data_IF_919755263990
#
_entry.id   IF_919755263990
#
_cell.length_a   1.000
_cell.length_b   1.000
_cell.length_c   1.000
_cell.angle_alpha   90.00
_cell.angle_beta   90.00
_cell.angle_gamma   90.00
#
_symmetry.space_group_name_H-M   'P 1'
#
loop_
_entity.id
_entity.type
_entity.pdbx_description
1 polymer ?
#
# COMPACT_ATOMS: atom_id res chain seq x y z
N UNK A 1 -48.68 6.01 8.92
CA UNK A 1 -48.09 5.27 7.91
C UNK A 1 -46.63 6.27 8.02
N UNK A 2 -45.43 5.72 8.15
CA UNK A 2 -44.19 5.79 7.99
C UNK A 2 -44.12 6.06 6.34
N UNK A 3 -43.87 7.10 5.96
CA UNK A 3 -43.27 7.52 4.35
C UNK A 3 -41.88 7.27 4.21
N UNK A 4 -41.27 6.30 3.95
CA UNK A 4 -40.29 5.60 3.09
C UNK A 4 -39.65 6.49 2.42
N UNK A 5 -38.45 7.40 2.19
CA UNK A 5 -37.54 8.00 1.77
C UNK A 5 -35.91 7.85 1.19
N UNK A 6 -36.17 7.09 0.21
CA UNK A 6 -34.62 7.09 -0.05
C UNK A 6 -34.52 7.63 -0.79
N UNK A 7 -33.52 9.04 -0.62
CA UNK A 7 -33.13 10.06 -1.11
C UNK A 7 -31.75 10.43 -1.21
N UNK A 8 -30.84 10.27 -2.40
CA UNK A 8 -29.64 10.47 -2.58
C UNK A 8 -29.75 11.67 -3.29
N UNK A 9 -29.12 12.77 -2.42
CA UNK A 9 -28.70 13.78 -3.14
C UNK A 9 -27.36 13.94 -2.72
N UNK A 10 -26.29 14.47 -2.83
CA UNK A 10 -24.63 14.81 -2.54
C UNK A 10 -24.34 13.52 -1.62
N UNK A 11 -24.61 11.95 -1.62
CA UNK A 11 -23.66 11.42 -1.69
C UNK A 11 -24.43 10.66 0.01
N UNK A 12 -25.23 11.40 0.23
CA UNK A 12 -26.26 11.25 2.03
C UNK A 12 -27.54 10.66 1.83
N UNK A 13 -27.70 9.54 3.02
CA UNK A 13 -29.10 8.79 2.88
C UNK A 13 -29.32 8.96 4.00
N UNK A 14 -30.90 9.79 4.14
CA UNK A 14 -31.44 9.47 5.06
C UNK A 14 -32.59 8.14 5.80
N UNK A 15 -31.64 8.30 7.19
CA UNK A 15 -32.99 6.80 7.47
C UNK A 15 -33.73 7.48 8.50
N UNK A 16 -34.60 6.46 9.07
CA UNK A 16 -35.76 6.85 10.42
C UNK A 16 -35.37 7.55 11.27
N UNK A 17 -34.33 8.00 11.73
CA UNK A 17 -33.85 8.55 12.80
C UNK A 17 -33.35 9.92 12.68
N UNK A 18 -33.49 10.37 11.37
CA UNK A 18 -32.92 11.59 10.93
C UNK A 18 -31.18 11.92 11.39
N UNK A 19 -30.94 10.78 11.49
CA UNK A 19 -29.54 10.26 11.11
C UNK A 19 -28.65 10.00 10.15
N UNK A 20 -27.82 11.37 9.70
CA UNK A 20 -27.21 11.51 8.93
C UNK A 20 -25.86 10.60 8.78
N UNK A 21 -26.63 9.70 7.74
CA UNK A 21 -25.18 8.33 7.50
C UNK A 21 -24.70 8.37 6.07
N UNK A 22 -23.28 8.98 6.15
CA UNK A 22 -22.62 9.28 4.66
C UNK A 22 -23.23 7.95 3.79
N UNK A 23 -23.17 8.12 2.58
CA UNK A 23 -23.40 7.43 1.42
C UNK A 23 -22.26 6.17 1.46
N UNK A 24 -20.96 6.30 1.59
CA UNK A 24 -19.93 5.68 1.61
C UNK A 24 -20.20 4.49 2.76
N UNK A 25 -20.69 4.98 3.66
CA UNK A 25 -21.15 3.96 4.67
C UNK A 25 -21.83 2.91 4.51
N UNK A 26 -22.19 2.64 3.33
CA UNK A 26 -23.23 1.73 2.77
C UNK A 26 -22.93 1.19 1.13
N UNK A 27 -21.86 1.96 0.76
CA UNK A 27 -21.51 1.37 -0.56
C UNK A 27 -20.01 0.85 -0.32
N UNK A 28 -20.30 -0.60 -0.23
CA UNK A 28 -19.29 -1.64 0.43
C UNK A 28 -19.11 -2.50 -0.20
N UNK A 29 -17.96 -3.00 -1.41
CA UNK A 29 -18.22 -3.87 -2.76
C UNK A 29 -16.99 -5.11 -2.40
N UNK A 30 -16.76 -5.51 -3.66
CA UNK A 30 -16.34 -6.83 -3.34
C UNK A 30 -14.79 -6.74 -3.86
N UNK A 31 -13.54 -7.14 -3.01
CA UNK A 31 -12.76 -7.97 -3.19
C UNK A 31 -12.33 -8.40 -4.25
N UNK A 32 -11.50 -8.07 -5.57
CA UNK A 32 -10.39 -8.54 -6.24
C UNK A 32 -9.11 -9.13 -6.03
N UNK A 33 -8.83 -10.02 -6.95
CA UNK A 33 -7.58 -10.17 -6.67
C UNK A 33 -7.17 -10.94 -8.01
N UNK A 34 -5.45 -10.51 -8.54
CA UNK A 34 -5.25 -11.12 -10.09
C UNK A 34 -3.36 -11.19 -9.81
N UNK A 35 -3.10 -11.54 -10.53
CA UNK A 35 -1.64 -11.56 -10.84
C UNK A 35 -1.24 -13.24 -10.59
N UNK A 36 0.30 -13.01 -9.75
CA UNK A 36 0.16 -14.85 -9.54
C UNK A 36 -0.34 -14.88 -8.05
N UNK A 37 -1.01 -16.43 -8.41
CA UNK A 37 -2.05 -17.07 -7.26
C UNK A 37 -0.66 -18.41 -6.94
N UNK A 38 0.31 -18.24 -6.82
CA UNK A 38 1.21 -19.21 -6.24
C UNK A 38 1.23 -19.32 -4.77
N UNK A 39 0.81 -20.28 -4.29
CA UNK A 39 1.03 -20.70 -2.75
C UNK A 39 -0.57 -19.82 -1.81
N UNK A 40 -1.31 -19.87 -3.32
CA UNK A 40 -2.72 -19.38 -2.86
C UNK A 40 -2.92 -17.61 -2.55
N UNK A 41 -1.67 -16.48 -3.10
CA UNK A 41 -2.01 -15.31 -2.60
C UNK A 41 -3.05 -14.36 -3.54
N UNK A 42 -4.14 -15.10 -3.94
CA UNK A 42 -5.02 -14.62 -4.86
C UNK A 42 -6.35 -14.70 -3.55
N UNK A 43 -6.40 -15.98 -2.78
CA UNK A 43 -7.07 -15.88 -1.66
C UNK A 43 -8.55 -16.71 -2.49
N UNK A 44 -8.61 -16.98 -3.50
CA UNK A 44 -9.88 -17.54 -4.09
C UNK A 44 -9.91 -19.13 -4.40
N UNK A 45 -9.45 -19.85 -3.00
CA UNK A 45 -8.55 -21.31 -2.98
C UNK A 45 -8.41 -22.14 -4.20
N UNK A 46 -7.17 -20.97 -4.88
CA UNK A 46 -6.45 -21.81 -5.65
C UNK A 46 -5.00 -21.36 -5.62
N UNK A 47 -4.14 -22.15 -6.50
CA UNK A 47 -2.86 -21.75 -6.53
C UNK A 47 -2.37 -21.11 -8.23
N UNK A 48 -3.51 -21.10 -8.84
CA UNK A 48 -3.50 -20.33 -10.38
C UNK A 48 -3.11 -19.32 -10.73
N UNK A 49 -2.55 -18.75 -11.48
CA UNK A 49 -2.57 -17.70 -11.83
C UNK A 49 -3.53 -16.98 -12.86
N UNK A 50 -3.71 -15.76 -12.29
CA UNK A 50 -5.46 -14.80 -12.78
C UNK A 50 -4.65 -13.49 -13.88
N UNK A 51 -4.77 -13.66 -14.95
CA UNK A 51 -4.72 -12.51 -15.64
C UNK A 51 -5.70 -11.61 -16.02
N UNK A 52 -6.32 -12.01 -14.83
CA UNK A 52 -7.95 -10.87 -14.92
C UNK A 52 -8.47 -10.76 -13.30
N UNK A 53 -9.17 -10.10 -13.13
CA UNK A 53 -9.32 -9.95 -11.25
C UNK A 53 -10.48 -11.03 -11.29
N UNK A 54 -10.78 -11.85 -10.10
CA UNK A 54 -11.12 -12.87 -9.99
C UNK A 54 -11.63 -12.16 -8.16
N UNK A 55 -12.81 -12.91 -7.91
CA UNK A 55 -13.35 -12.47 -6.40
C UNK A 55 -12.19 -13.78 -5.34
N UNK A 56 -11.98 -13.19 -4.16
CA UNK A 56 -11.95 -14.08 -2.75
C UNK A 56 -12.91 -15.31 -2.38
N UNK A 57 -12.49 -16.33 -2.22
CA UNK A 57 -13.23 -17.48 -1.63
C UNK A 57 -14.15 -17.07 -0.50
N UNK A 58 -13.63 -15.95 0.28
CA UNK A 58 -14.22 -15.62 1.51
C UNK A 58 -15.88 -14.49 0.78
N UNK A 59 -15.78 -14.41 0.01
CA UNK A 59 -16.84 -13.53 -0.59
C UNK A 59 -17.30 -12.42 0.02
N UNK A 60 -18.70 -11.93 0.00
CA UNK A 60 -19.09 -10.44 0.90
C UNK A 60 -18.65 -9.00 0.31
N UNK A 61 -19.35 -8.46 0.38
CA UNK A 61 -19.04 -7.01 -0.14
C UNK A 61 -18.87 -5.77 0.82
N UNK A 62 -18.41 -6.78 1.76
CA UNK A 62 -17.93 -5.87 3.40
C UNK A 62 -16.08 -5.51 3.60
N UNK A 63 -15.60 -5.26 2.30
CA UNK A 63 -14.19 -5.18 2.54
C UNK A 63 -14.27 -3.68 2.38
N UNK A 64 -13.33 -3.22 3.30
CA UNK A 64 -12.76 -1.31 4.41
C UNK A 64 -11.48 -1.31 3.58
N UNK A 65 -10.57 -2.25 3.79
CA UNK A 65 -9.40 -2.02 3.56
C UNK A 65 -8.43 -2.81 2.94
N UNK A 66 -7.55 -2.75 2.24
CA UNK A 66 -6.52 -4.23 1.74
C UNK A 66 -5.00 -3.60 1.34
N UNK A 67 -4.23 -4.60 1.82
CA UNK A 67 -3.02 -4.43 1.55
C UNK A 67 -2.55 -5.51 1.03
N UNK A 68 -1.90 -5.65 0.18
CA UNK A 68 -0.90 -6.44 -0.79
C UNK A 68 0.81 -6.48 -0.39
N UNK A 69 0.90 -7.63 0.16
CA UNK A 69 2.61 -7.59 0.42
C UNK A 69 3.60 -8.39 -0.82
N UNK A 70 4.58 -9.05 -0.65
CA UNK A 70 5.63 -9.89 -1.26
C UNK A 70 4.26 -11.31 -2.20
N UNK A 71 3.80 -11.80 -1.61
CA UNK A 71 3.06 -13.33 -1.53
C UNK A 71 2.10 -12.93 -0.88
N UNK A 72 1.44 -12.31 0.11
CA UNK A 72 0.36 -12.37 1.14
C UNK A 72 -0.59 -11.11 0.86
N UNK A 73 -1.98 -11.39 1.09
CA UNK A 73 -2.27 -10.25 0.99
C UNK A 73 -3.42 -9.78 2.69
N UNK A 74 -3.68 -9.00 3.21
CA UNK A 74 -4.34 -8.72 4.30
C UNK A 74 -5.64 -7.69 4.14
N UNK A 75 -6.67 -7.93 4.67
CA UNK A 75 -7.56 -7.52 4.61
C UNK A 75 -8.32 -7.00 5.81
N UNK A 76 -8.96 -5.50 5.81
CA UNK A 76 -9.85 -5.44 7.19
C UNK A 76 -11.20 -4.86 6.45
N UNK A 77 -12.50 -5.92 7.17
CA UNK A 77 -13.43 -5.67 6.44
C UNK A 77 -14.59 -4.76 7.62
N UNK A 78 -15.44 -4.29 7.90
CA UNK A 78 -16.54 -2.80 7.96
C UNK A 78 -16.68 -3.22 9.63
N UNK A 79 -16.85 -4.64 9.92
CA UNK A 79 -16.69 -5.34 11.20
C UNK A 79 -15.42 -5.09 11.75
N UNK A 80 -14.73 -4.10 11.46
CA UNK A 80 -13.27 -4.45 11.63
C UNK A 80 -12.76 -5.32 12.12
N UNK A 81 -13.18 -6.87 11.30
CA UNK A 81 -11.89 -7.95 11.72
C UNK A 81 -10.85 -8.02 10.50
N UNK A 82 -9.68 -8.35 10.82
CA UNK A 82 -8.66 -8.79 9.95
C UNK A 82 -8.46 -10.24 9.65
N UNK A 83 -8.43 -10.13 8.16
CA UNK A 83 -7.99 -11.26 7.38
C UNK A 83 -6.97 -11.58 6.60
N UNK A 84 -6.11 -12.53 6.63
CA UNK A 84 -5.22 -12.68 5.96
C UNK A 84 -5.04 -14.30 4.95
N UNK A 85 -3.92 -13.80 3.98
CA UNK A 85 -4.04 -15.27 3.26
C UNK A 85 -2.57 -15.27 2.13
N UNK A 86 -2.50 -16.21 1.39
CA UNK A 86 -1.23 -16.12 0.60
C UNK A 86 -0.49 -17.27 0.92
N UNK A 87 0.82 -17.19 0.51
CA UNK A 87 2.40 -18.36 0.62
C UNK A 87 3.17 -17.59 1.03
N UNK A 88 4.14 -18.64 1.14
CA UNK A 88 5.42 -18.55 1.80
C UNK A 88 5.30 -17.73 3.40
N UNK A 89 4.80 -18.56 4.19
CA UNK A 89 4.44 -17.67 5.33
C UNK A 89 5.31 -18.96 6.62
N UNK A 90 6.88 -18.69 6.03
CA UNK A 90 7.87 -19.52 6.91
C UNK A 90 8.47 -18.66 7.92
N UNK A 91 8.05 -17.58 8.17
CA UNK A 91 7.81 -16.40 9.53
C UNK A 91 6.98 -15.92 9.70
N UNK A 92 5.55 -16.40 9.70
CA UNK A 92 4.39 -16.42 10.62
C UNK A 92 3.91 -14.67 9.81
N UNK A 93 3.70 -14.45 8.98
CA UNK A 93 3.65 -13.36 8.14
C UNK A 93 1.80 -12.75 8.33
N UNK A 94 1.51 -14.32 8.46
CA UNK A 94 -0.08 -14.36 8.21
C UNK A 94 -0.87 -14.03 9.74
N UNK A 95 -0.23 -14.65 10.63
CA UNK A 95 0.28 -13.53 11.81
C UNK A 95 -1.28 -14.84 12.77
N UNK A 96 -1.49 -15.95 12.22
CA UNK A 96 -2.68 -16.95 12.37
C UNK A 96 -2.18 -18.19 13.31
N UNK A 97 -0.84 -17.62 14.18
CA UNK A 97 0.27 -18.90 14.94
C UNK A 97 0.55 -20.15 14.09
N UNK A 98 0.58 -20.17 12.73
CA UNK A 98 0.81 -21.12 11.91
C UNK A 98 1.90 -20.06 10.74
N UNK A 99 2.74 -21.73 10.37
CA UNK A 99 4.05 -20.85 9.10
C UNK A 99 3.15 -21.64 7.71
N UNK A 100 1.94 -22.26 7.81
CA UNK A 100 1.19 -22.91 6.53
C UNK A 100 0.48 -21.66 5.49
N UNK A 101 0.66 -21.64 4.21
CA UNK A 101 0.28 -20.93 3.58
C UNK A 101 -0.95 -20.83 3.42
N UNK A 102 -2.04 -20.53 2.84
CA UNK A 102 -3.74 -20.14 2.86
C UNK A 102 -3.72 -19.39 1.41
N UNK A 103 -4.21 -20.23 1.04
CA UNK A 103 -5.42 -20.14 -0.04
C UNK A 103 -6.46 -19.81 -0.25
N UNK A 104 -7.16 -19.20 0.99
CA UNK A 104 -8.49 -19.12 1.52
C UNK A 104 -8.24 -17.91 2.55
N UNK A 105 -8.62 -16.67 2.71
CA UNK A 105 -8.59 -15.91 3.82
C UNK A 105 -9.23 -16.56 4.92
N UNK A 106 -7.80 -16.30 6.06
CA UNK A 106 -8.19 -16.09 7.40
C UNK A 106 -8.09 -15.38 8.66
N UNK A 107 -8.59 -15.22 9.73
CA UNK A 107 -8.12 -14.48 10.83
C UNK A 107 -7.21 -14.92 11.25
N UNK A 108 -7.13 -13.74 11.68
CA UNK A 108 -5.31 -13.29 12.68
C UNK A 108 -5.80 -14.21 13.97
N UNK A 109 -4.78 -14.75 14.70
CA UNK A 109 -4.53 -15.71 15.78
C UNK A 109 -5.16 -14.24 16.97
N UNK A 110 -4.67 -12.89 16.63
CA UNK A 110 -4.82 -11.74 18.11
C UNK A 110 -6.66 -11.72 18.17
N UNK A 111 -7.40 -12.44 16.58
CA UNK A 111 -8.84 -11.90 16.77
C UNK A 111 -9.58 -10.63 16.43
N UNK A 112 -10.46 -10.35 17.15
CA UNK A 112 -11.45 -9.00 17.76
C UNK A 112 -11.91 -8.35 16.57
N UNK A 113 -12.54 -7.06 16.44
CA UNK A 113 -13.15 -6.54 15.58
C UNK A 113 -13.66 -4.86 15.71
N UNK A 114 -11.60 -5.01 15.72
CA UNK A 114 -11.27 -3.56 16.35
C UNK A 114 -9.95 -2.77 15.69
N UNK A 115 -9.77 -3.98 14.13
CA UNK A 115 -8.53 -3.22 13.17
C UNK A 115 -9.10 -2.28 12.83
N UNK A 116 -8.07 -0.82 12.17
CA UNK A 116 -8.39 0.16 11.77
C UNK A 116 -7.49 0.63 10.23
N UNK A 117 -6.18 -0.24 10.22
CA UNK A 117 -5.54 0.04 9.42
C UNK A 117 -4.39 -1.63 9.30
N UNK A 118 -4.15 -1.72 8.17
CA UNK A 118 -2.91 -2.91 7.89
C UNK A 118 -2.45 -2.50 6.42
N UNK A 119 -0.93 -3.04 7.05
CA UNK A 119 0.51 -2.79 6.06
C UNK A 119 0.85 -4.01 5.60
N UNK A 120 0.97 -4.80 4.56
CA UNK A 120 2.05 -5.62 4.43
C UNK A 120 3.24 -5.20 3.67
N UNK A 121 4.23 -5.99 4.33
CA UNK A 121 5.79 -5.94 3.69
C UNK A 121 6.01 -7.01 2.86
N UNK A 122 7.40 -7.04 2.91
CA UNK A 122 7.53 -8.01 1.96
C UNK A 122 7.44 -9.40 2.79
N UNK A 123 8.05 -9.77 4.27
CA UNK A 123 8.06 -10.68 4.96
C UNK A 123 7.27 -10.69 6.30
N UNK A 124 6.72 -9.74 6.36
CA UNK A 124 6.02 -8.93 7.75
C UNK A 124 4.78 -8.22 7.28
N UNK A 125 3.75 -8.31 8.76
CA UNK A 125 2.53 -7.31 8.77
C UNK A 125 2.77 -6.47 10.01
N UNK A 126 1.78 -5.32 9.92
CA UNK A 126 2.22 -4.27 10.52
C UNK A 126 0.68 -3.72 10.70
N UNK A 127 -0.28 -3.81 11.92
CA UNK A 127 -1.46 -2.89 11.67
C UNK A 127 -1.69 -2.52 12.98
N UNK A 128 -2.71 -1.48 13.26
CA UNK A 128 -3.37 -0.71 13.85
C UNK A 128 -4.71 -0.72 14.10
N UNK A 129 -4.72 -0.65 15.27
CA UNK A 129 -6.04 -0.87 16.34
C UNK A 129 -6.62 0.31 16.15
N UNK A 130 -8.24 0.24 16.38
CA UNK A 130 -9.05 1.28 16.75
C UNK A 130 -8.67 2.77 17.98
N UNK A 131 -8.20 1.91 19.19
CA UNK A 131 -7.66 2.37 20.33
C UNK A 131 -5.93 2.61 20.05
N UNK A 132 -5.57 2.83 18.52
CA UNK A 132 -4.15 3.44 18.40
C UNK A 132 -2.82 2.40 18.45
N UNK A 133 -3.15 1.50 19.25
CA UNK A 133 -1.96 0.32 19.70
C UNK A 133 -1.47 -0.38 17.83
N UNK A 134 -0.38 -0.50 17.70
CA UNK A 134 0.24 -0.96 16.65
C UNK A 134 1.00 -2.09 17.10
N UNK A 135 0.61 -2.76 15.96
CA UNK A 135 0.82 -4.40 15.79
C UNK A 135 1.44 -5.08 15.03
N UNK A 136 3.04 -5.75 15.01
CA UNK A 136 3.78 -6.41 13.92
C UNK A 136 3.53 -7.89 14.57
N UNK A 137 4.33 -8.35 13.02
CA UNK A 137 4.39 -9.94 12.95
C UNK A 137 4.89 -9.99 11.65
N UNK A 138 5.33 -11.62 11.55
CA UNK A 138 6.18 -11.97 10.41
C UNK A 138 7.70 -12.17 10.70
N UNK A 139 8.75 -11.96 9.68
CA UNK A 139 10.05 -12.08 9.74
C UNK A 139 10.52 -10.87 10.86
N UNK A 140 11.32 -10.82 11.67
CA UNK A 140 12.26 -9.92 12.50
C UNK A 140 13.26 -9.88 11.84
N UNK A 141 13.58 -10.57 11.07
CA UNK A 141 15.18 -9.86 10.71
C UNK A 141 15.29 -8.67 10.26
N UNK A 142 16.38 -8.29 10.46
CA UNK A 142 16.87 -6.71 10.75
C UNK A 142 15.76 -5.32 11.78
N UNK A 143 15.24 -5.99 12.42
CA UNK A 143 14.61 -5.52 13.14
C UNK A 143 13.14 -5.05 12.95
N UNK A 144 12.61 -5.09 12.20
CA UNK A 144 11.84 -4.73 11.35
C UNK A 144 10.46 -4.55 11.88
N UNK A 145 10.17 -6.03 12.94
CA UNK A 145 8.81 -5.43 13.68
C UNK A 145 8.91 -4.66 14.63
N UNK A 146 10.16 -3.90 15.20
CA UNK A 146 9.96 -3.03 16.32
C UNK A 146 10.07 -3.36 17.61
N UNK A 147 10.39 -4.97 17.82
CA UNK A 147 9.97 -5.07 19.48
C UNK A 147 11.54 -5.63 19.90
N UNK A 148 12.14 -4.79 19.68
CA UNK A 148 13.67 -4.64 20.36
C UNK A 148 14.69 -6.31 19.89
N UNK A 149 14.61 -6.72 19.09
CA UNK A 149 14.88 -8.17 18.30
C UNK A 149 14.92 -8.35 17.03
N UNK A 150 15.24 -9.48 16.62
CA UNK A 150 15.13 -9.91 15.32
C UNK A 150 14.39 -11.38 15.27
N UNK A 151 13.62 -11.53 16.23
CA UNK A 151 12.70 -12.87 16.12
C UNK A 151 11.33 -12.58 15.47
N UNK A 152 11.46 -13.48 14.64
CA UNK A 152 9.77 -13.49 13.78
C UNK A 152 8.72 -13.74 14.93
N UNK A 153 7.81 -13.30 14.05
CA UNK A 153 6.44 -13.94 15.51
C UNK A 153 5.19 -14.12 13.96
N UNK A 154 4.96 -15.47 14.37
CA UNK A 154 3.64 -15.83 13.46
C UNK A 154 2.02 -15.36 14.41
N UNK A 155 2.17 -14.65 15.83
CA UNK A 155 1.41 -13.99 16.40
C UNK A 155 1.74 -12.46 15.92
N UNK A 156 0.51 -11.85 16.01
CA UNK A 156 0.67 -9.78 16.14
C UNK A 156 0.68 -9.64 17.82
N UNK A 157 2.26 -9.37 17.90
CA UNK A 157 2.49 -8.73 19.31
C UNK A 157 2.90 -6.84 18.98
N UNK A 158 3.18 -6.40 20.15
CA UNK A 158 2.95 -5.01 19.83
C UNK A 158 4.54 -4.71 19.75
N UNK A 159 4.84 -3.14 19.30
CA UNK A 159 6.06 -2.82 19.03
C UNK A 159 6.84 -2.41 20.42
N UNK A 160 7.93 -2.57 20.70
CA UNK A 160 8.77 -1.73 21.82
C UNK A 160 8.07 -0.60 22.41
N UNK A 161 7.91 0.30 21.27
CA UNK A 161 7.91 2.23 21.13
C UNK A 161 6.15 2.08 22.07
N UNK A 162 5.41 0.94 22.14
CA UNK A 162 3.98 1.24 22.66
C UNK A 162 3.01 2.47 22.23
N UNK A 163 2.44 2.73 23.15
CA UNK A 163 1.55 3.42 22.88
C UNK A 163 0.02 3.49 22.64
N UNK A 164 -0.48 3.91 22.13
CA UNK A 164 -2.19 4.03 21.59
C UNK A 164 -2.19 5.78 20.47
N UNK A 165 -1.29 6.15 20.36
CA UNK A 165 -1.57 7.17 19.42
C UNK A 165 -0.86 7.01 17.93
N UNK A 166 -0.84 5.38 17.23
CA UNK A 166 -0.70 5.24 16.54
C UNK A 166 -1.60 5.63 14.99
N UNK A 167 -1.02 6.13 14.19
CA UNK A 167 -1.87 6.96 12.96
C UNK A 167 -2.07 6.37 11.90
N UNK A 168 -0.80 6.06 11.40
CA UNK A 168 -0.76 5.19 10.04
C UNK A 168 0.62 4.66 10.34
N UNK A 169 0.95 3.30 9.29
CA UNK A 169 1.90 2.35 9.62
C UNK A 169 2.05 1.69 7.48
N UNK A 170 2.88 1.89 7.08
CA UNK A 170 3.68 1.29 6.30
C UNK A 170 4.75 0.17 6.19
N UNK A 171 4.58 -0.59 5.85
CA UNK A 171 5.80 -1.76 5.97
C UNK A 171 6.31 -1.86 4.72
N UNK A 172 7.89 -2.10 4.30
CA UNK A 172 8.50 -2.08 3.37
C UNK A 172 9.35 -3.63 3.45
N UNK A 173 9.97 -3.96 1.97
CA UNK A 173 10.65 -5.17 2.33
C UNK A 173 11.34 -5.29 3.75
N UNK A 174 12.58 -4.30 4.56
CA UNK A 174 12.91 -4.75 5.42
C UNK A 174 12.98 -4.10 5.95
N UNK A 175 12.50 -2.39 6.14
CA UNK A 175 12.03 -1.47 7.06
C UNK A 175 10.34 -1.30 7.36
N UNK A 176 10.25 -0.72 8.09
CA UNK A 176 8.93 -0.53 8.49
C UNK A 176 8.87 1.38 9.23
N UNK A 177 7.93 1.71 8.73
CA UNK A 177 7.69 3.43 9.47
C UNK A 177 6.39 3.61 9.35
N UNK A 178 6.11 4.60 11.09
CA UNK A 178 4.63 4.33 11.06
C UNK A 178 4.56 6.32 11.76
N UNK A 179 3.44 7.01 11.20
CA UNK A 179 3.11 7.84 12.08
C UNK A 179 2.00 8.09 13.22
N UNK A 180 2.97 8.87 14.32
CA UNK A 180 1.32 9.06 14.97
C UNK A 180 0.66 10.22 14.97
N UNK A 181 -0.42 9.61 15.92
CA UNK A 181 -1.86 11.38 15.67
C UNK A 181 -0.77 12.67 16.05
N UNK A 182 -0.16 12.86 16.98
CA UNK A 182 0.97 13.80 17.04
C UNK A 182 1.89 14.72 16.17
N UNK A 183 1.48 13.72 14.85
CA UNK A 183 2.45 14.14 13.42
C UNK A 183 3.80 13.35 13.18
N UNK A 184 4.53 12.69 14.80
CA UNK A 184 5.88 12.48 14.49
C UNK A 184 6.22 11.07 13.70
N UNK A 185 6.86 11.09 13.11
CA UNK A 185 7.29 10.17 12.02
C UNK A 185 8.35 9.16 12.75
N UNK A 186 8.18 7.68 12.67
CA UNK A 186 9.15 6.63 13.56
C UNK A 186 9.48 5.58 12.67
N UNK A 187 9.98 5.39 12.72
CA UNK A 187 10.87 4.25 11.60
C UNK A 187 12.20 3.58 12.27
N UNK A 188 12.01 2.15 11.64
CA UNK A 188 13.06 0.58 12.23
C UNK A 188 12.62 0.34 11.44
N UNK A 189 14.11 -1.11 11.77
CA UNK A 189 14.45 -2.35 10.74
C UNK A 189 15.82 -1.54 10.04
N UNK A 190 15.80 -2.62 8.54
CA UNK A 190 17.23 -2.16 8.02
C UNK A 190 17.44 -0.74 7.58
N UNK A 191 18.72 -0.69 7.65
CA UNK A 191 18.61 0.97 7.46
C UNK A 191 20.03 1.08 6.27
N UNK A 192 20.67 0.08 5.13
CA UNK A 192 21.09 0.03 4.65
C UNK A 192 20.98 0.92 3.50
N UNK A 193 21.53 1.73 3.15
CA UNK A 193 21.63 2.98 2.01
C UNK A 193 20.69 4.58 2.83
N UNK A 194 20.87 4.13 4.34
CA UNK A 194 19.51 5.20 4.51
C UNK A 194 18.30 5.42 4.48
N UNK A 195 18.20 4.11 4.39
CA UNK A 195 16.38 3.78 4.47
C UNK A 195 15.79 4.49 5.70
N UNK A 196 16.22 4.77 6.89
CA UNK A 196 15.55 5.30 8.04
C UNK A 196 15.55 6.76 8.11
N UNK A 197 16.22 6.91 7.15
CA UNK A 197 16.49 8.48 7.54
C UNK A 197 16.90 9.55 8.76
N UNK A 198 17.74 8.75 9.14
CA UNK A 198 18.15 8.95 10.78
C UNK A 198 19.53 9.48 10.88
N UNK A 199 20.27 9.69 9.27
CA UNK A 199 21.35 10.63 9.40
C UNK A 199 22.87 9.65 9.35
N UNK A 200 22.30 8.19 9.42
CA UNK A 200 23.71 7.15 9.56
C UNK A 200 23.16 6.25 8.67
N UNK A 201 23.80 5.22 8.50
CA UNK A 201 23.51 3.86 7.63
C UNK A 201 23.72 2.74 8.68
N UNK A 202 23.70 2.90 10.14
CA UNK A 202 23.30 1.66 10.82
C UNK A 202 22.86 1.03 10.49
N UNK A 203 22.96 -0.34 11.26
CA UNK A 203 21.81 -1.35 10.68
C UNK A 203 22.06 -2.49 12.07
N UNK A 204 20.89 -3.51 12.26
CA UNK A 204 19.56 -3.17 11.68
C UNK A 204 19.43 -2.14 13.80
N UNK A 205 18.02 -1.35 13.08
CA UNK A 205 17.40 -0.79 13.97
C UNK A 205 16.21 -1.56 14.62
N UNK A 206 16.18 -2.18 15.90
CA UNK A 206 15.03 -2.87 16.15
C UNK A 206 13.95 -2.62 17.19
N UNK A 207 13.98 -1.01 17.45
CA UNK A 207 13.15 -0.26 18.21
C UNK A 207 12.75 0.88 17.21
N UNK A 208 11.48 1.50 17.29
CA UNK A 208 10.95 2.61 16.72
C UNK A 208 11.82 3.65 16.75
N UNK A 209 12.76 4.29 16.00
CA UNK A 209 12.87 5.52 16.43
C UNK A 209 12.45 6.82 15.49
N UNK A 210 13.02 8.33 15.93
CA UNK A 210 12.46 9.39 14.63
C UNK A 210 13.60 9.60 13.84
N UNK A 211 13.00 10.25 12.59
CA UNK A 211 13.72 10.37 11.60
C UNK A 211 14.64 11.59 11.80
N UNK A 212 15.99 11.82 11.29
CA UNK A 212 16.57 12.97 11.60
C UNK A 212 16.16 14.50 11.39
N UNK A 213 15.21 14.56 10.73
CA UNK A 213 14.43 15.94 10.05
C UNK A 213 13.76 16.10 11.81
N UNK A 214 13.12 15.05 12.05
CA UNK A 214 12.02 15.40 13.18
C UNK A 214 10.94 15.86 12.82
N UNK A 215 9.93 16.43 13.72
CA UNK A 215 8.73 17.40 13.45
C UNK A 215 7.46 16.74 13.33
N UNK A 216 6.57 17.59 13.80
CA UNK A 216 5.62 16.78 14.11
C UNK A 216 4.34 17.04 13.06
N UNK A 217 4.49 17.44 11.70
CA UNK A 217 3.97 17.26 10.92
C UNK A 217 4.04 16.30 9.98
N UNK A 218 4.85 15.29 10.15
CA UNK A 218 4.32 14.60 8.76
C UNK A 218 3.00 13.88 8.72
N UNK A 219 2.25 13.53 7.64
CA UNK A 219 1.10 13.74 7.15
C UNK A 219 0.76 12.16 6.92
N UNK A 220 1.69 11.75 6.15
CA UNK A 220 1.59 10.21 5.03
C UNK A 220 2.92 9.76 4.81
N UNK A 221 3.02 8.70 4.85
CA UNK A 221 4.62 7.76 4.91
C UNK A 221 4.21 6.77 4.10
N UNK A 222 5.52 6.45 2.98
CA UNK A 222 5.23 5.52 1.85
C UNK A 222 6.36 4.32 2.02
N UNK A 223 6.85 3.25 2.52
CA UNK A 223 8.33 2.97 1.91
C UNK A 223 8.34 1.60 0.92
N UNK A 224 8.98 1.67 0.55
CA UNK A 224 9.54 0.84 -0.89
C UNK A 224 10.80 0.29 -1.11
N UNK A 225 11.45 -0.67 -1.81
CA UNK A 225 12.60 -1.12 -2.30
C UNK A 225 12.94 -1.88 -0.97
N UNK A 226 14.21 -2.80 -1.33
CA UNK A 226 14.99 -3.99 -0.55
C UNK A 226 15.99 -2.87 0.06
N UNK A 227 16.44 -3.94 1.11
CA UNK A 227 17.65 -3.38 1.80
C UNK A 227 18.91 -3.63 1.33
N UNK A 228 18.88 -4.61 0.11
CA UNK A 228 19.73 -4.61 -0.08
C UNK A 228 20.90 -3.63 -1.98
N UNK A 229 19.63 -3.31 -1.98
CA UNK A 229 19.69 -2.22 -3.53
C UNK A 229 19.30 -1.00 -3.36
N UNK A 230 17.83 -0.85 -2.87
CA UNK A 230 17.00 0.43 -3.13
C UNK A 230 16.28 0.70 -2.30
N UNK A 231 16.04 0.31 -0.99
CA UNK A 231 15.12 0.96 0.31
C UNK A 231 15.10 2.32 -0.15
N UNK A 232 14.21 2.95 0.18
CA UNK A 232 14.03 3.75 0.08
C UNK A 232 12.56 4.17 0.60
N UNK A 233 12.43 5.90 1.23
CA UNK A 233 10.93 6.02 2.11
C UNK A 233 10.95 6.96 1.54
N UNK A 234 9.41 7.85 1.30
CA UNK A 234 8.99 9.00 0.67
C UNK A 234 7.79 8.95 1.74
N UNK A 235 8.16 10.70 1.86
CA UNK A 235 6.61 10.98 3.19
C UNK A 235 6.08 12.54 2.63
N UNK A 236 4.88 12.99 3.03
CA UNK A 236 4.02 14.64 2.95
C UNK A 236 4.08 14.79 4.13
N UNK A 237 4.57 16.27 4.37
CA UNK A 237 4.04 16.89 5.78
C UNK A 237 2.20 17.38 5.26
N UNK A 238 2.09 17.92 6.22
CA UNK A 238 0.67 18.24 6.34
C UNK A 238 0.61 19.94 5.58
N UNK A 239 1.92 20.44 5.53
CA UNK A 239 1.99 21.39 4.26
C UNK A 239 2.16 21.18 2.98
N UNK A 240 1.88 20.15 2.52
CA UNK A 240 1.98 19.57 1.34
C UNK A 240 3.29 19.46 0.40
N UNK A 241 4.26 19.40 1.22
CA UNK A 241 6.00 19.22 1.15
C UNK A 241 6.13 17.21 0.56
N UNK A 242 6.79 17.53 -0.11
CA UNK A 242 7.29 15.63 -0.43
C UNK A 242 8.71 15.82 -0.26
N UNK A 243 8.87 14.51 0.83
CA UNK A 243 10.47 14.18 0.75
C UNK A 243 10.44 12.87 0.67
N UNK A 244 11.81 12.69 0.18
CA UNK A 244 12.69 10.59 0.45
C UNK A 244 13.81 11.33 0.88
N UNK A 245 13.91 9.70 0.56
CA UNK A 245 15.61 9.50 1.37
C UNK A 245 15.81 7.85 1.29
N UNK A 246 17.17 7.63 1.35
CA UNK A 246 17.54 6.26 0.96
C UNK A 246 17.84 5.77 -0.31
N UNK A 247 18.01 4.82 -0.70
CA UNK A 247 18.59 4.17 -1.67
C UNK A 247 18.07 5.37 -3.05
N UNK A 248 18.75 5.47 -4.36
CA UNK A 248 18.66 6.20 -4.89
C UNK A 248 19.28 5.82 -6.45
N UNK A 249 19.90 4.67 -7.02
CA UNK A 249 20.38 4.29 -7.52
C UNK A 249 20.05 4.76 -9.12
N UNK A 250 18.30 4.67 -9.09
CA UNK A 250 17.68 4.54 -10.47
C UNK A 250 17.07 5.86 -10.42
N UNK A 251 17.20 6.91 -9.53
CA UNK A 251 16.39 8.09 -9.20
C UNK A 251 15.05 8.48 -8.80
N UNK A 252 15.06 7.42 -8.15
CA UNK A 252 13.93 6.90 -6.88
C UNK A 252 13.53 8.26 -5.86
N UNK A 253 14.41 9.27 -5.57
CA UNK A 253 14.64 9.82 -4.72
C UNK A 253 13.69 11.22 -5.24
N UNK A 254 14.04 11.52 -6.54
CA UNK A 254 13.11 12.42 -7.16
C UNK A 254 14.34 13.87 -7.52
N UNK A 255 15.07 13.66 -6.97
CA UNK A 255 16.16 15.04 -6.25
C UNK A 255 16.82 15.31 -7.57
N UNK A 256 16.64 15.13 -8.40
CA UNK A 256 17.94 15.48 -10.28
C UNK A 256 19.07 14.72 -9.90
N UNK A 257 19.34 13.72 -9.09
CA UNK A 257 20.59 12.56 -9.43
C UNK A 257 20.20 11.50 -8.93
N UNK A 258 21.30 10.29 -8.90
CA UNK A 258 21.29 9.02 -8.22
C UNK A 258 21.97 8.96 -6.99
N UNK A 259 22.44 9.93 -6.24
CA UNK A 259 23.22 9.43 -4.90
C UNK A 259 22.09 9.27 -3.80
N UNK A 260 22.17 8.12 -3.13
CA UNK A 260 21.53 7.47 -1.67
C UNK A 260 21.61 8.98 -0.70
N UNK A 261 20.52 9.10 0.45
CA UNK A 261 20.30 10.35 0.82
C UNK A 261 19.94 9.58 2.72
N UNK A 262 20.89 9.08 3.31
CA UNK A 262 20.41 8.88 5.17
C UNK A 262 19.69 9.56 5.66
N UNK A 263 19.49 10.90 4.95
CA UNK A 263 18.22 12.30 5.62
C UNK A 263 17.34 12.69 4.70
N UNK A 264 16.46 12.86 5.08
CA UNK A 264 15.21 13.33 4.37
C UNK A 264 15.17 14.04 3.48
N UNK A 265 15.74 14.38 1.82
CA UNK A 265 15.40 15.50 1.37
C UNK A 265 13.85 15.60 0.05
N UNK A 266 13.80 16.80 -0.43
CA UNK A 266 12.53 17.82 -0.95
C UNK A 266 12.96 16.77 -2.04
N UNK A 267 11.79 16.56 -3.18
CA UNK A 267 12.00 16.04 -4.58
C UNK A 267 12.52 17.71 -5.38
N UNK A 268 13.19 17.35 -6.27
CA UNK A 268 13.07 18.44 -7.57
C UNK A 268 12.02 18.90 -8.00
N UNK A 269 10.86 18.91 -8.29
CA UNK A 269 9.68 19.34 -8.14
C UNK A 269 9.07 20.09 -7.91
N UNK A 270 9.06 19.91 -6.11
CA UNK A 270 9.15 21.03 -5.25
C UNK A 270 7.21 20.97 -4.88
N UNK A 271 7.08 22.37 -4.82
CA UNK A 271 5.80 22.25 -4.24
C UNK A 271 4.90 21.53 -2.84
N UNK A 272 3.67 22.44 -2.83
CA UNK A 272 3.25 21.99 -1.42
C UNK A 272 1.78 21.30 -1.62
N UNK A 273 1.76 21.19 -2.95
CA UNK A 273 0.36 20.28 -3.38
C UNK A 273 0.37 19.03 -3.64
N UNK A 274 1.33 18.16 -2.78
CA UNK A 274 1.66 16.92 -2.98
C UNK A 274 0.34 16.50 -1.85
N UNK A 275 -0.56 15.60 -2.30
CA UNK A 275 -1.37 14.54 -1.43
C UNK A 275 -1.12 13.01 -1.25
N UNK A 276 -0.77 12.35 -2.10
CA UNK A 276 -0.59 11.03 -2.18
C UNK A 276 0.79 10.79 -2.73
N UNK A 277 1.20 9.90 -1.84
CA UNK A 277 2.85 9.17 -2.20
C UNK A 277 2.45 7.79 -2.43
N UNK A 278 3.21 7.12 -3.33
CA UNK A 278 3.19 5.22 -3.16
C UNK A 278 4.73 4.69 -3.43
N UNK A 279 5.36 4.27 -2.81
CA UNK A 279 6.86 3.68 -3.56
C UNK A 279 6.86 2.17 -4.06
N UNK A 280 7.05 1.85 -4.79
CA UNK A 280 7.90 0.61 -5.34
C UNK A 280 9.16 0.05 -5.18
N UNK A 281 9.96 -0.71 -6.03
CA UNK A 281 11.08 -1.26 -5.79
C UNK A 281 11.95 -0.47 -5.69
N UNK A 282 12.13 0.13 -6.75
CA UNK A 282 12.78 1.13 -7.17
C UNK A 282 12.80 2.63 -8.09
N UNK A 283 11.40 2.58 -7.61
CA UNK A 283 10.52 3.63 -8.60
C UNK A 283 9.17 4.79 -7.40
N UNK A 284 9.03 5.60 -7.83
CA UNK A 284 8.07 6.57 -6.51
C UNK A 284 7.40 7.38 -7.49
N UNK A 285 5.85 6.86 -6.87
CA UNK A 285 4.38 7.80 -7.63
C UNK A 285 4.19 8.70 -6.82
N UNK A 286 3.68 9.27 -7.27
CA UNK A 286 2.56 10.50 -5.97
C UNK A 286 1.13 11.26 -6.70
N UNK A 287 0.08 11.64 -6.50
CA UNK A 287 -0.22 12.58 -6.77
C UNK A 287 -0.58 13.53 -6.32
N UNK A 288 -1.19 14.91 -6.99
CA UNK A 288 -0.75 16.35 -6.79
C UNK A 288 -2.80 16.84 -6.32
N UNK A 289 -3.07 17.52 -5.32
CA UNK A 289 -4.22 18.42 -5.28
C UNK A 289 -5.33 18.12 -6.33
N UNK A 290 -4.56 19.12 -7.25
CA UNK A 290 -4.77 19.27 -8.95
C UNK A 290 -5.15 18.01 -9.57
N UNK A 291 -5.17 16.63 -8.98
CA UNK A 291 -5.34 15.34 -9.90
C UNK A 291 -4.33 14.87 -10.87
N UNK A 292 -2.92 15.66 -10.71
CA UNK A 292 -2.17 15.14 -11.67
C UNK A 292 -1.39 14.44 -11.28
N UNK A 293 -0.61 13.19 -11.90
CA UNK A 293 -0.45 11.45 -11.63
C UNK A 293 1.31 12.01 -11.96
N UNK A 294 2.14 12.31 -11.35
CA UNK A 294 3.63 12.00 -11.12
C UNK A 294 4.62 10.48 -11.06
N UNK A 295 5.45 10.56 -11.79
CA UNK A 295 6.09 8.96 -11.49
C UNK A 295 7.58 9.83 -11.37
N UNK A 296 8.69 8.55 -10.89
CA UNK A 296 10.02 8.79 -11.37
C UNK A 296 10.79 7.33 -10.69
N UNK A 297 12.30 7.25 -10.92
CA UNK A 297 12.82 6.57 -10.40
C UNK A 297 13.30 5.45 -11.41
N UNK A 298 13.18 4.41 -11.50
CA UNK A 298 13.59 3.09 -12.80
C UNK A 298 12.29 2.67 -13.30
N UNK A 299 12.57 2.27 -14.86
CA UNK A 299 11.66 2.30 -15.83
C UNK A 299 11.72 1.17 -16.83
N UNK A 300 12.22 0.31 -16.38
CA UNK A 300 13.17 -1.07 -17.49
C UNK A 300 11.75 -1.46 -17.69
N UNK A 301 11.22 -1.57 -17.03
CA UNK A 301 9.53 -2.53 -17.28
C UNK A 301 8.33 -1.29 -17.55
N UNK A 302 8.82 -0.11 -17.86
CA UNK A 302 7.65 0.48 -18.35
C UNK A 302 6.97 1.43 -17.00
N UNK A 303 6.92 0.74 -15.67
CA UNK A 303 6.12 1.11 -14.81
C UNK A 303 6.24 2.95 -14.13
N UNK A 304 6.71 3.85 -14.82
CA UNK A 304 6.23 4.94 -14.86
C UNK A 304 5.23 5.77 -15.66
N UNK A 305 4.90 4.80 -16.57
CA UNK A 305 3.82 5.10 -17.51
C UNK A 305 4.26 6.17 -18.35
N UNK A 306 5.26 6.21 -19.40
CA UNK A 306 5.90 7.80 -19.42
C UNK A 306 5.82 7.33 -20.97
N UNK A 307 5.14 6.06 -21.70
CA UNK A 307 5.51 5.49 -23.52
C UNK A 307 7.16 5.60 -23.29
N UNK A 308 7.61 5.18 -22.54
CA UNK A 308 9.21 4.62 -22.78
C UNK A 308 9.94 3.91 -21.64
N UNK A 309 10.74 3.23 -21.52
CA UNK A 309 11.36 2.39 -20.67
C UNK A 309 12.71 3.40 -20.19
N UNK A 310 13.12 4.65 -20.02
CA UNK A 310 13.89 5.24 -19.31
C UNK A 310 13.82 5.68 -17.94
N UNK A 311 14.74 5.17 -16.95
CA UNK A 311 14.87 6.03 -15.92
C UNK A 311 14.54 7.23 -15.85
N UNK A 312 13.78 7.93 -14.84
CA UNK A 312 13.74 9.32 -14.06
C UNK A 312 14.18 9.85 -12.98
N UNK A 313 15.40 10.40 -12.69
CA UNK A 313 15.52 11.40 -11.54
C UNK A 313 15.09 12.30 -11.15
N UNK A 314 14.14 12.83 -11.64
CA UNK A 314 12.91 14.14 -11.54
C UNK A 314 11.82 13.66 -12.11
N UNK A 315 10.76 14.08 -11.04
CA UNK A 315 9.09 13.64 -11.49
C UNK A 315 8.91 14.24 -12.66
N UNK A 316 8.01 13.07 -13.05
CA UNK A 316 7.57 13.39 -14.50
C UNK A 316 5.71 13.01 -14.11
N UNK A 317 5.18 13.51 -15.55
CA UNK A 317 3.72 13.29 -15.49
C UNK A 317 3.08 11.99 -16.18
N UNK A 318 2.69 10.99 -16.06
CA UNK A 318 2.43 10.26 -16.32
C UNK A 318 1.54 10.45 -18.66
N UNK A 319 2.31 9.14 -19.35
CA UNK A 319 1.81 9.46 -20.60
C UNK A 319 0.23 9.67 -20.52
N UNK A 320 -0.69 9.14 -19.78
CA UNK A 320 -2.18 9.30 -20.34
C UNK A 320 -2.66 10.55 -19.47
N UNK A 321 -1.15 11.41 -19.27
CA UNK A 321 -2.28 12.50 -18.36
C UNK A 321 -3.12 13.31 -17.85
N UNK A 322 -3.99 14.02 -17.71
CA UNK A 322 -5.17 14.46 -16.84
C UNK A 322 -5.20 14.82 -15.76
N UNK A 323 -5.89 15.61 -15.09
CA UNK A 323 -6.01 16.14 -13.94
C UNK A 323 -7.48 15.07 -12.72
N UNK A 324 -7.28 14.36 -13.24
CA UNK A 324 -8.70 13.00 -12.30
C UNK A 324 -7.80 12.19 -11.68
N UNK A 325 -6.65 11.72 -11.40
CA UNK A 325 -6.35 10.61 -10.46
C UNK A 325 -6.22 10.88 -9.36
N UNK A 326 -7.38 9.74 -8.35
CA UNK A 326 -7.56 9.79 -7.12
C UNK A 326 -6.72 9.20 -6.16
N UNK A 327 -6.39 8.28 -7.02
CA UNK A 327 -5.33 6.96 -6.01
C UNK A 327 -3.75 6.38 -6.71
N UNK A 328 -2.88 6.41 -6.46
CA UNK A 328 -1.73 5.57 -6.98
C UNK A 328 -1.48 4.41 -6.19
N UNK A 329 -0.92 3.26 -6.57
CA UNK A 329 -0.23 2.33 -5.73
C UNK A 329 0.91 1.94 -6.38
N UNK A 330 1.89 1.43 -6.40
CA UNK A 330 3.55 0.92 -6.37
C UNK A 330 3.73 -0.58 -5.89
N UNK A 331 3.80 -1.46 -6.79
CA UNK A 331 4.30 -3.08 -6.81
C UNK A 331 5.64 -2.98 -7.35
N UNK A 332 5.78 -4.08 -7.17
CA UNK A 332 7.38 -4.21 -7.87
C UNK A 332 8.05 -3.98 -8.68
N UNK A 333 7.87 -3.75 -9.70
CA UNK A 333 7.95 -3.46 -11.31
C UNK A 333 6.21 -2.89 -12.06
N UNK A 334 5.09 -2.68 -11.18
CA UNK A 334 4.21 -2.32 -12.00
C UNK A 334 3.19 -1.08 -11.07
N UNK A 335 2.63 -0.61 -11.54
CA UNK A 335 1.68 0.29 -10.88
C UNK A 335 0.09 -0.12 -11.02
N UNK A 336 -0.53 0.56 -10.51
CA UNK A 336 -1.88 0.51 -10.37
C UNK A 336 -2.49 2.34 -9.90
N UNK A 337 -3.80 2.38 -10.53
CA UNK A 337 -3.97 4.08 -9.81
C UNK A 337 -5.40 3.87 -10.66
N UNK A 338 -6.70 4.85 -9.38
CA UNK A 338 -7.88 4.91 -9.72
C UNK A 338 -7.54 6.17 -9.94
N UNK A 339 -8.81 6.22 -11.30
CA UNK A 339 -9.61 7.99 -11.35
C UNK A 339 -10.50 8.42 -10.53
N UNK A 340 -11.19 9.69 -10.57
CA UNK A 340 -12.28 10.21 -10.21
C UNK A 340 -13.28 9.42 -10.31
N UNK A 341 -13.49 9.05 -11.89
CA UNK A 341 -14.30 8.62 -12.51
C UNK A 341 -14.64 6.80 -11.92
N UNK A 342 -13.79 6.79 -11.21
CA UNK A 342 -13.76 5.43 -10.49
C UNK A 342 -13.44 3.96 -11.60
N UNK A 343 -12.54 4.43 -12.72
CA UNK A 343 -11.79 3.39 -13.44
C UNK A 343 -10.91 3.40 -12.57
N UNK A 344 -10.27 1.91 -13.52
CA UNK A 344 -9.06 1.41 -12.45
C UNK A 344 -7.85 1.24 -13.60
N UNK A 345 -6.92 1.71 -13.64
CA UNK A 345 -5.35 1.60 -14.83
C UNK A 345 -4.22 1.14 -14.19
N UNK A 346 -3.64 0.03 -14.94
CA UNK A 346 -2.66 -0.51 -14.52
C UNK A 346 -1.07 -0.84 -15.92
N UNK A 347 -0.26 -0.70 -15.54
CA UNK A 347 1.11 -0.56 -16.66
C UNK A 347 2.59 -0.98 -15.72
N UNK A 348 3.21 -1.43 -16.59
CA UNK A 348 4.87 -1.86 -16.46
C UNK A 348 4.62 -3.02 -16.36
N UNK A 349 5.22 -3.70 -15.64
CA UNK A 349 5.77 -5.20 -15.93
C UNK A 349 4.39 -6.17 -15.83
N UNK A 350 4.09 -6.96 -16.72
CA UNK A 350 2.92 -7.59 -17.35
C UNK A 350 2.83 -8.98 -17.07
N UNK A 351 4.25 -9.47 -16.47
CA UNK A 351 4.40 -11.24 -16.05
C UNK A 351 3.66 -11.45 -15.27
N UNK A 352 3.12 -12.69 -15.10
CA UNK A 352 2.61 -13.46 -13.83
C UNK A 352 0.58 -12.88 -13.74
N UNK A 353 0.05 -12.00 -14.86
CA UNK A 353 -0.82 -11.44 -15.18
C UNK A 353 -1.15 -10.04 -14.28
N UNK A 354 -0.24 -9.85 -13.35
CA UNK A 354 -0.36 -8.66 -12.60
C UNK A 354 -1.02 -7.55 -12.87
N UNK A 355 -1.27 -6.88 -14.10
CA UNK A 355 -1.89 -5.84 -14.72
C UNK A 355 -3.79 -6.12 -14.50
N UNK A 356 -3.88 -7.46 -14.54
CA UNK A 356 -5.12 -7.51 -14.81
C UNK A 356 -5.91 -7.47 -16.08
N UNK A 357 -5.13 -6.73 -17.04
CA UNK A 357 -5.97 -7.12 -18.39
C UNK A 357 -5.90 -8.00 -19.60
N UNK A 358 -6.32 -9.44 -19.10
CA UNK A 358 -6.08 -10.85 -19.82
C UNK A 358 -5.52 -10.56 -20.99
N UNK A 359 -4.10 -10.16 -21.34
CA UNK A 359 -2.97 -10.25 -21.86
C UNK A 359 -1.95 -11.32 -21.15
N UNK A 360 -2.63 -12.72 -21.45
CA UNK A 360 -1.42 -13.81 -20.72
C UNK A 360 -0.13 -13.53 -21.45
N UNK A 361 1.05 -12.68 -20.92
CA UNK A 361 2.07 -12.90 -21.42
C UNK A 361 3.16 -11.90 -20.48
N UNK A 362 4.26 -11.81 -21.16
CA UNK A 362 5.54 -11.08 -20.40
C UNK A 362 5.53 -9.44 -21.25
N UNK A 363 4.98 -9.07 -21.84
CA UNK A 363 4.97 -7.98 -22.60
C UNK A 363 4.49 -6.98 -21.74
N UNK A 364 5.73 -6.00 -21.14
CA UNK A 364 5.64 -5.07 -20.25
C UNK A 364 4.48 -3.95 -20.75
N UNK A 365 3.87 -2.85 -20.20
CA UNK A 365 3.28 -1.93 -20.81
C UNK A 365 3.94 -0.86 -20.15
N UNK A 366 4.26 0.37 -21.25
CA UNK A 366 4.67 1.40 -20.57
C UNK A 366 3.81 2.66 -20.62
N UNK A 367 2.92 2.12 -21.05
CA UNK A 367 1.52 3.33 -20.99
C UNK A 367 0.28 2.67 -20.13
N UNK A 368 -0.16 3.64 -19.69
CA UNK A 368 -1.58 3.63 -18.48
C UNK A 368 -2.54 2.46 -19.31
N UNK A 369 -2.87 1.26 -19.08
CA UNK A 369 -4.30 0.75 -19.79
C UNK A 369 -5.21 0.16 -18.48
N UNK A 370 -6.36 0.04 -18.70
CA UNK A 370 -7.65 -0.32 -18.52
C UNK A 370 -7.15 -1.65 -18.12
N UNK A 371 -7.91 -2.09 -17.10
CA UNK A 371 -8.04 -3.86 -16.42
C UNK A 371 -9.04 -4.76 -16.73
N UNK A 372 -9.27 -5.73 -17.27
CA UNK A 372 -10.00 -6.67 -18.20
C UNK A 372 -11.54 -6.42 -17.85
N UNK A 373 -11.55 -6.40 -16.67
CA UNK A 373 -12.98 -6.15 -15.59
C UNK A 373 -13.85 -4.53 -16.09
N UNK A 374 -12.89 -3.74 -16.25
CA UNK A 374 -13.47 -2.12 -16.80
C UNK A 374 -14.04 -1.92 -15.67
N UNK A 375 -15.03 -1.15 -15.69
CA UNK A 375 -15.98 -0.64 -14.68
C UNK A 375 -15.68 0.82 -14.46
N UNK A 376 -16.35 1.63 -13.47
CA UNK A 376 -16.42 2.77 -13.19
C UNK A 376 -16.78 2.85 -11.16
N UNK A 377 -16.55 1.45 -10.64
CA UNK A 377 -16.83 1.74 -9.29
C UNK A 377 -15.74 1.16 -8.57
N UNK A 378 -14.46 1.33 -9.18
CA UNK A 378 -13.23 0.90 -8.17
C UNK A 378 -13.10 1.71 -7.05
N UNK A 379 -13.06 1.40 -5.74
CA UNK A 379 -12.22 2.36 -4.46
C UNK A 379 -11.27 2.21 -3.90
N UNK A 380 -10.24 1.34 -4.18
CA UNK A 380 -8.94 1.30 -3.93
C UNK A 380 -8.23 0.28 -4.62
N UNK A 381 -6.89 0.51 -4.54
CA UNK A 381 -6.09 -0.45 -5.55
C UNK A 381 -4.71 -0.46 -4.27
N UNK A 382 -3.78 -1.89 -4.27
CA UNK A 382 -3.14 -2.05 -3.59
C UNK A 382 -2.17 -3.02 -4.33
N UNK A 383 -1.07 -2.95 -4.60
CA UNK A 383 -0.03 -3.61 -5.56
C UNK A 383 0.69 -4.51 -4.77
N UNK A 384 1.09 -5.67 -4.84
CA UNK A 384 1.87 -6.88 -4.28
C UNK A 384 2.95 -6.66 -5.31
N UNK A 385 4.38 -7.38 -4.74
CA UNK A 385 5.29 -7.71 -5.63
C UNK A 385 4.88 -8.41 -7.22
N UNK A 386 3.37 -9.45 -7.41
CA UNK A 386 3.42 -9.82 -8.64
C UNK A 386 2.07 -10.03 -8.59
N UNK A 387 1.80 -9.52 -7.94
CA UNK A 387 -0.31 -9.75 -7.74
C UNK A 387 -0.92 -7.89 -7.25
N UNK A 388 -1.91 -8.02 -7.78
CA UNK A 388 -2.98 -6.65 -7.46
C UNK A 388 -3.70 -6.44 -6.83
N UNK A 389 -4.23 -6.32 -5.70
CA UNK A 389 -5.98 -6.01 -5.06
C UNK A 389 -6.82 -5.19 -5.47
N UNK A 390 -8.36 -4.97 -5.49
CA UNK A 390 -8.45 -3.73 -5.22
C UNK A 390 -9.91 -4.27 -4.97
N UNK A 391 -10.89 -3.18 -4.17
CA UNK A 391 -11.91 -3.10 -3.71
C UNK A 391 -12.68 -2.28 -4.84
N UNK A 392 -14.58 -2.56 -4.98
CA UNK A 392 -15.20 -1.86 -5.80
C UNK A 392 -16.13 -1.13 -4.45
N UNK A 393 -17.07 0.07 -4.88
CA UNK A 393 -18.10 0.51 -4.21
C UNK A 393 -19.36 -0.66 -4.81
N UNK A 394 -20.29 -0.84 -3.99
CA UNK A 394 -21.63 -2.00 -4.24
C UNK A 394 -22.10 -1.02 -5.45
N UNK A 395 -22.78 -1.32 -6.50
CA UNK A 395 -23.43 -0.39 -7.53
C UNK A 395 -24.97 -0.66 -7.17
N UNK A 396 -25.70 0.19 -6.63
CA UNK A 396 -26.88 0.57 -6.01
C UNK A 396 -28.28 0.21 -7.48
N UNK A 397 -28.01 -0.32 -8.35
CA UNK A 397 -27.85 -0.33 -9.61
C UNK A 397 -28.98 -2.44 -9.94
N UNK A 398 -29.80 -2.97 -9.24
CA UNK A 398 -30.40 -3.39 -9.64
C UNK A 398 -32.15 -3.60 -8.89
#
# INVERSE_FOLDING_TARGET
MPTFYNYTENGLIYSFDDVFVPADAFRQGNLFTWGAGSSGALGDNTSILKSTPVTTSAGGANWKQISAGNVCISAIKTDGTLWTWGGNNPTGQLGDNTIISRSTPVTTFAGGTNWKQVSCGYFHTAAIKTDGTLWTWGSGNNGKLGTNNVIGRSTPVTTFAGGTNWKQVSGGRDHTAAIKTDGTLWVWGANTFGALGIGNVTTPICTPVTTFLGGSNWKQVSVGGDATTTGHTAAIKTDGTLWAWGGNGNGQLGNNNTSGRCTPVTTFAGGTNWKQVATGDSFTSATKTDGTLWTWGDNANGQLGIDNAVDRSTPVTTFAGGTNWKQVDCGYNHTAAIKTDGTLWTWGNASSGRLGNNIGGSTSRSTPVTTFAGGTNWKQVDCGFSHTAATTYIDDYI
#
